data_IF_772534112295
#
_entry.id   IF_772534112295
#
_cell.length_a   1.000
_cell.length_b   1.000
_cell.length_c   1.000
_cell.angle_alpha   90.00
_cell.angle_beta   90.00
_cell.angle_gamma   90.00
#
_symmetry.space_group_name_H-M   'P 1'
#
loop_
_entity.id
_entity.type
_entity.pdbx_description
1 polymer ?
#
# COMPACT_ATOMS: atom_id res chain seq x y z
N UNK A 1 2.13 2.14 28.21
CA UNK A 1 1.22 1.55 26.90
C UNK A 1 0.96 2.72 25.50
N UNK A 2 1.41 1.75 24.79
CA UNK A 2 1.15 2.98 23.80
C UNK A 2 -0.51 3.57 23.18
N UNK A 3 -0.33 4.34 23.27
CA UNK A 3 -1.80 5.01 22.46
C UNK A 3 -1.96 3.51 21.29
N UNK A 4 -3.43 3.27 21.67
CA UNK A 4 -3.75 2.18 20.43
C UNK A 4 -4.34 3.26 18.74
N UNK A 5 -3.79 2.75 18.15
CA UNK A 5 -4.02 3.21 16.54
C UNK A 5 -4.73 2.18 16.20
N UNK A 6 -5.93 2.56 15.30
CA UNK A 6 -6.94 1.49 14.60
C UNK A 6 -6.47 2.21 13.02
N UNK A 7 -6.46 0.89 12.44
CA UNK A 7 -6.17 1.10 11.06
C UNK A 7 -7.26 0.87 10.16
N UNK A 8 -8.09 1.47 9.21
CA UNK A 8 -9.61 0.95 8.72
C UNK A 8 -9.03 0.75 6.99
N UNK A 9 -8.90 -0.28 6.55
CA UNK A 9 -8.36 -0.71 5.39
C UNK A 9 -9.74 -1.00 4.20
N UNK A 10 -9.96 -0.18 3.08
CA UNK A 10 -11.09 -0.32 2.27
C UNK A 10 -10.88 -0.63 0.95
N UNK A 11 -11.17 -1.87 0.01
CA UNK A 11 -11.01 -1.60 -1.24
C UNK A 11 -11.91 -0.80 -1.90
N UNK A 12 -11.03 0.16 -2.77
CA UNK A 12 -11.90 1.20 -3.27
C UNK A 12 -11.98 1.28 -4.89
N UNK A 13 -10.93 -0.38 -5.31
CA UNK A 13 -11.05 -0.60 -6.69
C UNK A 13 -9.93 -1.30 -7.52
N UNK A 14 -9.81 -1.19 -8.38
CA UNK A 14 -9.05 -2.36 -9.35
C UNK A 14 -8.07 -1.72 -10.32
N UNK A 15 -6.98 -1.53 -10.37
CA UNK A 15 -6.04 -0.67 -11.75
C UNK A 15 -5.16 -1.67 -12.48
N UNK A 16 -4.96 -1.52 -13.04
CA UNK A 16 -3.72 -2.03 -13.62
C UNK A 16 -2.34 -1.03 -13.52
N UNK A 17 -1.28 -1.74 -13.34
CA UNK A 17 -0.20 -0.59 -13.21
C UNK A 17 1.03 -1.41 -14.04
N UNK A 18 2.18 -0.54 -14.38
CA UNK A 18 3.48 -1.37 -15.34
C UNK A 18 4.37 -0.98 -14.03
N UNK A 19 5.21 -2.71 -14.01
CA UNK A 19 6.63 -2.48 -13.37
C UNK A 19 7.68 -2.80 -14.41
N UNK A 20 8.32 -2.20 -14.93
CA UNK A 20 9.29 -2.45 -16.00
C UNK A 20 8.57 -2.76 -17.19
N UNK A 21 8.38 -3.52 -17.76
CA UNK A 21 7.86 -4.50 -19.29
C UNK A 21 6.58 -5.08 -18.86
N UNK A 22 6.38 -5.61 -17.02
CA UNK A 22 5.30 -5.90 -17.02
C UNK A 22 4.36 -5.74 -16.12
N UNK A 23 2.97 -6.00 -16.47
CA UNK A 23 1.09 -5.41 -16.44
C UNK A 23 1.19 -6.09 -15.50
N UNK A 24 0.19 -5.56 -14.05
CA UNK A 24 -0.10 -6.39 -12.55
C UNK A 24 -1.17 -5.41 -12.49
N UNK A 25 -2.31 -6.39 -12.58
CA UNK A 25 -3.79 -6.31 -11.43
C UNK A 25 -3.41 -5.71 -10.26
N UNK A 26 -3.74 -4.54 -9.84
CA UNK A 26 -4.09 -4.40 -8.08
C UNK A 26 -4.94 -4.23 -7.79
N UNK A 27 -5.71 -4.55 -6.16
CA UNK A 27 -6.59 -3.64 -5.72
C UNK A 27 -5.73 -2.49 -5.43
N UNK A 28 -6.90 -1.55 -4.89
CA UNK A 28 -6.49 0.37 -4.66
C UNK A 28 -6.93 -0.28 -3.20
N UNK A 29 -6.02 -0.07 -2.46
CA UNK A 29 -6.84 0.18 -0.72
C UNK A 29 -6.38 1.17 -0.09
N UNK A 30 -7.07 2.06 0.13
CA UNK A 30 -7.34 2.94 1.29
C UNK A 30 -7.14 2.67 2.59
N UNK A 31 -6.21 2.93 3.62
CA UNK A 31 -5.57 3.05 4.46
C UNK A 31 -6.03 4.05 5.11
N UNK A 32 -6.56 4.40 6.72
CA UNK A 32 -6.82 5.35 7.63
C UNK A 32 -6.46 5.02 8.75
N UNK A 33 -5.05 5.92 9.29
CA UNK A 33 -4.65 5.75 10.50
C UNK A 33 -5.72 6.71 11.23
N UNK A 34 -6.09 5.95 12.47
CA UNK A 34 -6.74 6.84 13.53
C UNK A 34 -6.41 6.78 14.80
N UNK A 35 -6.29 7.89 15.59
CA UNK A 35 -5.91 7.77 17.20
C UNK A 35 -7.17 7.23 17.94
N UNK A 36 -6.62 7.32 19.02
CA UNK A 36 -8.06 7.01 20.32
C UNK A 36 -9.03 7.97 20.28
N UNK A 37 -9.13 8.98 19.75
CA UNK A 37 -10.41 9.67 19.73
C UNK A 37 -10.98 9.89 18.03
N UNK A 38 -10.70 8.30 17.43
CA UNK A 38 -11.25 8.13 15.92
C UNK A 38 -10.86 9.12 15.11
N UNK A 39 -10.12 10.10 15.15
CA UNK A 39 -9.88 11.14 14.37
C UNK A 39 -8.44 10.78 13.53
N UNK A 40 -8.66 10.41 12.06
CA UNK A 40 -7.55 10.48 11.15
C UNK A 40 -6.76 11.44 11.36
N UNK A 41 -5.48 10.33 11.63
CA UNK A 41 -4.30 11.32 11.76
C UNK A 41 -3.60 10.90 10.57
N UNK A 42 -3.55 9.91 9.93
CA UNK A 42 -2.78 9.71 8.60
C UNK A 42 -3.71 9.39 7.91
N UNK A 43 -3.46 8.88 6.17
CA UNK A 43 -3.75 8.33 5.28
C UNK A 43 -2.76 8.29 3.98
N UNK A 44 -2.90 6.65 3.78
CA UNK A 44 -2.51 5.99 2.52
C UNK A 44 -3.38 5.28 1.53
N UNK A 45 -2.32 5.26 0.57
CA UNK A 45 -3.12 4.15 -0.17
C UNK A 45 -2.37 2.98 -1.22
N UNK A 46 -2.58 1.93 -0.63
CA UNK A 46 -1.60 0.54 -0.76
C UNK A 46 -2.28 -0.04 -2.34
N UNK A 47 -1.22 -0.74 -3.28
CA UNK A 47 -1.65 -1.20 -4.55
C UNK A 47 -1.00 -2.57 -4.20
N UNK A 48 -2.19 -3.58 -4.02
CA UNK A 48 -1.99 -4.70 -4.08
C UNK A 48 -2.21 -5.52 -5.06
N UNK A 49 -1.08 -6.22 -5.13
CA UNK A 49 -1.46 -7.40 -6.44
C UNK A 49 -2.12 -8.96 -5.84
N UNK A 50 -3.16 -9.34 -6.05
CA UNK A 50 -3.82 -10.64 -5.43
C UNK A 50 -3.01 -11.93 -5.51
N UNK A 51 -2.44 -11.70 -7.35
CA UNK A 51 -1.86 -12.67 -8.00
C UNK A 51 -0.74 -12.90 -7.47
N UNK A 52 0.21 -11.97 -6.63
CA UNK A 52 1.29 -12.13 -6.27
C UNK A 52 1.59 -12.25 -4.97
N UNK A 53 0.50 -11.90 -3.68
CA UNK A 53 0.47 -12.22 -2.57
C UNK A 53 0.97 -10.75 -1.63
N UNK A 54 1.79 -9.75 -2.93
CA UNK A 54 1.82 -8.76 -2.46
C UNK A 54 2.30 -6.90 -2.48
N UNK A 55 2.51 -6.03 -1.48
CA UNK A 55 2.25 -4.92 -2.20
C UNK A 55 3.11 -4.39 -3.37
N UNK A 56 3.03 -3.89 -4.69
CA UNK A 56 3.84 -3.47 -5.68
C UNK A 56 4.02 -2.03 -5.46
N UNK A 57 3.24 -1.21 -4.82
CA UNK A 57 3.63 0.45 -4.38
C UNK A 57 2.54 1.28 -3.53
N UNK A 58 3.23 2.59 -3.48
CA UNK A 58 1.88 3.36 -2.49
C UNK A 58 1.60 4.51 -3.00
N UNK A 59 0.47 5.01 -3.02
CA UNK A 59 0.02 6.76 -3.39
C UNK A 59 -0.12 7.26 -2.04
N UNK A 60 0.53 8.09 -2.37
CA UNK A 60 0.32 9.31 -1.19
C UNK A 60 -0.80 10.53 -1.92
N UNK A 61 -1.54 11.32 -0.95
CA UNK A 61 -2.17 12.51 -1.39
C UNK A 61 -1.36 13.82 -0.93
N UNK A 62 -0.78 14.54 -1.94
CA UNK A 62 -0.25 15.59 -1.80
C UNK A 62 -1.07 16.41 -1.04
N UNK A 63 -0.26 17.48 -0.50
CA UNK A 63 -0.75 19.04 0.26
C UNK A 63 -1.30 19.94 -0.53
N UNK A 64 -1.39 20.00 -2.01
CA UNK A 64 -1.40 20.52 -3.34
C UNK A 64 -2.56 20.07 -3.97
N UNK A 65 -3.12 18.67 -3.76
CA UNK A 65 -4.23 17.96 -3.98
C UNK A 65 -3.46 17.34 -5.12
N UNK A 66 -2.54 16.85 -5.38
CA UNK A 66 -1.89 16.01 -5.54
C UNK A 66 -1.71 14.44 -5.82
N UNK A 67 -1.09 13.46 -6.08
CA UNK A 67 -0.71 12.39 -5.61
C UNK A 67 0.26 11.79 -6.58
N UNK A 68 1.62 11.44 -5.24
CA UNK A 68 2.30 10.93 -5.69
C UNK A 68 1.97 9.37 -5.80
N UNK A 69 2.85 8.61 -6.81
CA UNK A 69 2.83 6.84 -6.63
C UNK A 69 4.24 6.23 -6.59
N UNK A 70 4.27 5.80 -5.93
CA UNK A 70 5.40 5.06 -5.74
C UNK A 70 5.69 3.86 -5.87
N UNK A 71 6.03 2.88 -6.93
CA UNK A 71 5.94 1.92 -7.36
C UNK A 71 7.54 0.80 -6.99
N UNK A 72 7.62 -0.14 -6.42
CA UNK A 72 8.90 -1.06 -5.76
C UNK A 72 9.41 -1.87 -7.00
N UNK A 73 10.61 -1.41 -7.49
CA UNK A 73 11.35 -1.92 -8.01
C UNK A 73 12.02 -3.05 -7.94
N UNK A 74 12.47 -3.41 -6.67
CA UNK A 74 12.61 -4.74 -6.06
C UNK A 74 11.58 -5.16 -4.84
N UNK A 75 11.02 -6.08 -5.00
CA UNK A 75 10.56 -7.06 -3.85
C UNK A 75 11.37 -7.94 -3.56
N UNK A 76 11.84 -7.97 -2.17
CA UNK A 76 12.40 -9.34 -2.09
C UNK A 76 12.02 -10.19 -0.77
N UNK A 77 11.57 -11.29 -0.80
CA UNK A 77 10.99 -12.44 0.59
C UNK A 77 12.39 -12.74 1.08
N UNK A 78 11.69 -12.11 2.31
CA UNK A 78 13.15 -12.82 3.94
C UNK A 78 13.13 -14.25 3.77
N UNK A 79 12.57 -15.10 2.71
CA UNK A 79 12.59 -16.58 2.58
C UNK A 79 13.87 -17.16 1.77
N UNK A 80 15.23 -16.49 1.02
CA UNK A 80 15.81 -16.88 -0.10
C UNK A 80 16.88 -16.93 0.35
N UNK A 81 17.67 -16.46 1.46
CA UNK A 81 19.01 -16.83 1.36
C UNK A 81 19.48 -17.64 3.19
N UNK A 82 18.25 -18.44 3.59
CA UNK A 82 18.59 -19.62 4.44
C UNK A 82 18.38 -21.44 3.94
N UNK A 83 18.06 -20.83 2.62
CA UNK A 83 18.18 -22.49 2.01
C UNK A 83 19.47 -22.87 1.31
N UNK A 84 20.27 -23.25 2.03
CA UNK A 84 21.34 -24.24 1.79
C UNK A 84 21.52 -24.79 0.64
#
# INVERSE_FOLDING_TARGET
MGASVSLELTVTGQEHIRIGSCSYEVLVIRNRFMNAEGRVTDQDTDLYSPELGFLLGKRYDERDGGQTTILYERIKSMGGDEAR
#
